data_IF_357448167399
#
_entry.id   IF_357448167399
#
_cell.length_a   1.000
_cell.length_b   1.000
_cell.length_c   1.000
_cell.angle_alpha   90.00
_cell.angle_beta   90.00
_cell.angle_gamma   90.00
#
_symmetry.space_group_name_H-M   'P 1'
#
loop_
_entity.id
_entity.type
_entity.pdbx_description
1 polymer ?
#
# COMPACT_ATOMS: atom_id res chain seq x y z
N UNK A 1 -51.09 74.03 -13.07
CA UNK A 1 -52.23 73.64 -13.92
C UNK A 1 -51.66 72.49 -14.21
N UNK A 2 -52.67 71.74 -14.17
CA UNK A 2 -52.82 70.31 -15.64
C UNK A 2 -51.66 69.44 -15.80
N UNK A 3 -51.29 68.26 -15.17
CA UNK A 3 -51.70 67.39 -15.62
C UNK A 3 -50.99 66.69 -16.75
N UNK A 4 -50.63 65.34 -16.54
CA UNK A 4 -50.53 64.15 -17.69
C UNK A 4 -49.37 64.32 -18.81
N UNK A 5 -49.01 63.07 -19.08
CA UNK A 5 -49.23 61.90 -19.37
C UNK A 5 -47.66 60.92 -20.00
N UNK A 6 -47.01 60.19 -18.80
CA UNK A 6 -47.14 58.67 -19.01
C UNK A 6 -46.88 58.22 -20.64
N UNK A 7 -45.55 57.11 -20.24
CA UNK A 7 -45.45 55.89 -21.37
C UNK A 7 -44.46 55.89 -22.61
N UNK A 8 -43.49 55.00 -22.71
CA UNK A 8 -43.00 54.39 -23.83
C UNK A 8 -41.88 54.61 -23.97
N UNK A 9 -40.57 54.06 -23.59
CA UNK A 9 -40.36 52.35 -23.37
C UNK A 9 -38.99 52.69 -24.00
N UNK A 10 -38.03 51.27 -23.05
CA UNK A 10 -37.10 50.03 -23.43
C UNK A 10 -36.39 50.48 -24.24
N UNK A 11 -35.24 50.88 -24.03
CA UNK A 11 -33.81 50.10 -24.99
C UNK A 11 -32.51 50.64 -24.18
N UNK A 12 -32.90 49.72 -22.72
CA UNK A 12 -31.71 49.13 -22.43
C UNK A 12 -31.97 47.81 -21.97
N UNK A 13 -31.33 47.20 -23.04
CA UNK A 13 -31.34 45.57 -23.71
C UNK A 13 -30.14 45.00 -22.94
N UNK A 14 -30.20 44.14 -21.99
CA UNK A 14 -29.63 43.09 -21.48
C UNK A 14 -28.26 43.28 -20.99
N UNK A 15 -28.17 43.81 -19.92
CA UNK A 15 -27.34 43.34 -18.35
C UNK A 15 -28.39 42.82 -17.74
N UNK A 16 -28.56 41.38 -18.16
CA UNK A 16 -29.79 40.41 -16.70
C UNK A 16 -28.57 40.39 -15.75
N UNK A 17 -28.73 40.48 -14.44
CA UNK A 17 -28.34 39.46 -13.43
C UNK A 17 -29.01 38.46 -13.72
N UNK A 18 -27.97 37.59 -14.24
CA UNK A 18 -28.37 36.08 -13.73
C UNK A 18 -28.49 36.23 -12.84
N UNK A 19 -29.51 35.12 -12.37
CA UNK A 19 -30.06 34.86 -10.88
C UNK A 19 -29.26 34.32 -10.29
N UNK A 20 -28.70 33.81 -8.88
CA UNK A 20 -27.83 33.33 -8.31
C UNK A 20 -27.60 31.40 -8.54
N UNK A 21 -28.75 31.62 -9.11
CA UNK A 21 -29.34 29.87 -9.70
C UNK A 21 -28.64 29.55 -11.00
N UNK A 22 -28.43 30.64 -12.10
CA UNK A 22 -27.90 30.37 -13.23
C UNK A 22 -26.22 30.32 -13.04
N UNK A 23 -25.26 31.12 -12.31
CA UNK A 23 -24.71 31.03 -11.97
C UNK A 23 -24.02 30.15 -11.13
N UNK A 24 -24.63 29.11 -10.63
CA UNK A 24 -24.59 28.15 -9.21
C UNK A 24 -24.67 27.12 -10.91
N UNK A 25 -25.50 26.83 -11.54
CA UNK A 25 -25.56 25.66 -12.87
C UNK A 25 -24.45 25.94 -13.57
N UNK A 26 -23.55 27.42 -14.08
CA UNK A 26 -22.93 27.63 -14.73
C UNK A 26 -21.30 26.81 -14.35
N UNK A 27 -21.34 27.19 -13.05
CA UNK A 27 -20.10 27.15 -12.00
C UNK A 27 -20.86 25.45 -11.67
N UNK A 28 -21.22 24.77 -11.38
CA UNK A 28 -21.48 23.31 -11.57
C UNK A 28 -21.29 23.02 -13.10
N UNK A 29 -21.33 22.95 -14.07
CA UNK A 29 -21.34 22.81 -15.45
C UNK A 29 -19.62 22.61 -15.45
N UNK A 30 -19.24 23.95 -14.98
CA UNK A 30 -17.53 23.86 -15.50
C UNK A 30 -16.75 23.26 -14.10
N UNK A 31 -17.38 23.34 -12.93
CA UNK A 31 -16.91 22.41 -12.14
C UNK A 31 -17.13 20.43 -12.37
N UNK A 32 -18.02 20.57 -13.22
CA UNK A 32 -17.87 19.02 -13.45
C UNK A 32 -17.38 18.30 -14.90
N UNK A 33 -17.05 19.61 -15.66
CA UNK A 33 -16.18 19.66 -16.85
C UNK A 33 -14.88 19.66 -16.33
N UNK A 34 -14.63 20.17 -15.42
CA UNK A 34 -13.09 20.49 -15.00
C UNK A 34 -12.34 19.23 -13.96
N UNK A 35 -13.93 18.61 -13.20
CA UNK A 35 -13.09 17.17 -12.92
C UNK A 35 -13.10 16.11 -14.03
N UNK A 36 -14.13 16.64 -15.04
CA UNK A 36 -14.02 15.12 -16.36
C UNK A 36 -12.54 15.26 -16.88
N UNK A 37 -11.90 16.73 -17.17
CA UNK A 37 -10.88 16.95 -17.76
C UNK A 37 -9.75 16.64 -16.51
N UNK A 38 -9.76 16.58 -15.37
CA UNK A 38 -8.53 16.02 -14.22
C UNK A 38 -9.03 14.17 -14.58
N UNK A 39 -10.26 13.82 -14.40
CA UNK A 39 -10.09 12.26 -14.62
C UNK A 39 -9.93 11.70 -16.00
N UNK A 40 -9.83 12.37 -16.83
CA UNK A 40 -9.42 11.78 -18.23
C UNK A 40 -7.94 12.34 -18.36
N UNK A 41 -7.24 13.24 -17.50
CA UNK A 41 -6.16 13.26 -17.68
C UNK A 41 -5.27 12.52 -17.12
N UNK A 42 -5.98 12.15 -15.73
CA UNK A 42 -5.48 10.82 -14.72
C UNK A 42 -5.50 9.70 -15.83
N UNK A 43 -6.14 9.34 -15.87
CA UNK A 43 -6.58 8.06 -17.02
C UNK A 43 -6.16 8.46 -18.11
N UNK A 44 -5.47 9.13 -18.66
CA UNK A 44 -4.68 9.09 -20.18
C UNK A 44 -3.66 8.74 -19.81
N UNK A 45 -2.81 9.62 -18.55
CA UNK A 45 -1.83 10.10 -17.70
C UNK A 45 -1.45 8.15 -17.17
N UNK A 46 -2.58 7.37 -16.88
CA UNK A 46 -2.42 5.96 -16.12
C UNK A 46 -2.45 4.37 -17.08
N UNK A 47 -3.33 5.16 -18.40
CA UNK A 47 -2.91 4.04 -19.40
C UNK A 47 -1.85 4.30 -20.43
N UNK A 48 -0.92 5.71 -20.66
CA UNK A 48 0.43 6.15 -20.86
C UNK A 48 1.73 5.07 -20.25
N UNK A 49 1.45 5.40 -18.89
CA UNK A 49 2.16 4.63 -17.96
C UNK A 49 2.03 3.35 -18.03
N UNK A 50 0.76 2.79 -17.90
CA UNK A 50 0.50 1.35 -18.67
C UNK A 50 1.09 1.05 -19.59
N UNK A 51 1.21 1.53 -20.74
CA UNK A 51 1.14 0.87 -21.78
C UNK A 51 3.11 1.13 -21.72
N UNK A 52 3.81 2.66 -21.32
CA UNK A 52 4.88 2.31 -21.04
C UNK A 52 5.39 1.40 -20.18
N UNK A 53 5.17 1.01 -19.33
CA UNK A 53 5.43 0.12 -18.55
C UNK A 53 5.00 -1.54 -18.91
N UNK A 54 4.20 -1.70 -19.49
CA UNK A 54 4.01 -3.27 -20.75
C UNK A 54 4.88 -2.99 -21.84
N UNK A 55 5.46 -2.06 -22.55
CA UNK A 55 6.53 -2.15 -23.45
C UNK A 55 8.03 -2.38 -22.95
N UNK A 56 8.40 -1.45 -21.53
CA UNK A 56 9.29 -1.95 -20.66
C UNK A 56 9.59 -3.04 -20.51
N UNK A 57 8.64 -4.21 -19.91
CA UNK A 57 8.19 -5.42 -19.72
C UNK A 57 8.24 -6.40 -20.76
N UNK A 58 7.93 -5.74 -21.80
CA UNK A 58 7.99 -6.63 -23.01
C UNK A 58 9.57 -6.63 -24.10
N UNK A 59 10.45 -5.44 -23.90
CA UNK A 59 11.39 -5.28 -24.02
C UNK A 59 12.64 -5.81 -22.96
N UNK A 60 12.48 -5.90 -21.95
CA UNK A 60 12.75 -7.02 -20.54
C UNK A 60 12.77 -8.57 -20.88
N UNK A 61 11.56 -8.86 -21.31
CA UNK A 61 11.23 -10.19 -21.21
C UNK A 61 11.59 -11.34 -23.22
N UNK A 62 12.67 -10.50 -23.15
CA UNK A 62 13.36 -10.79 -24.52
C UNK A 62 14.72 -11.90 -23.82
N UNK A 63 14.62 -11.74 -22.93
CA UNK A 63 16.35 -12.19 -21.94
C UNK A 63 15.54 -13.28 -21.10
N UNK A 64 15.81 -14.49 -21.40
CA UNK A 64 15.76 -15.70 -20.72
C UNK A 64 14.67 -16.09 -19.36
N UNK A 65 13.34 -16.84 -20.09
CA UNK A 65 13.71 -18.42 -19.09
C UNK A 65 12.76 -18.52 -17.94
N UNK A 66 12.67 -17.79 -16.65
CA UNK A 66 11.91 -17.70 -15.26
C UNK A 66 11.32 -16.63 -14.84
N UNK A 67 10.08 -16.36 -15.65
CA UNK A 67 9.28 -15.19 -15.03
C UNK A 67 8.48 -15.84 -14.36
N UNK A 68 8.56 -16.57 -13.03
CA UNK A 68 7.86 -17.35 -12.44
C UNK A 68 6.46 -16.25 -11.90
N UNK A 69 4.99 -16.76 -12.43
CA UNK A 69 3.98 -16.60 -11.90
C UNK A 69 3.57 -15.68 -10.86
N UNK A 70 3.90 -13.90 -11.47
CA UNK A 70 3.37 -13.02 -9.78
C UNK A 70 2.87 -12.09 -10.27
N UNK A 71 2.44 -11.90 -11.57
CA UNK A 71 1.43 -10.62 -11.18
C UNK A 71 0.05 -10.91 -11.53
N UNK A 72 -0.54 -11.00 -9.77
CA UNK A 72 -1.83 -11.02 -9.93
C UNK A 72 -2.38 -10.70 -8.42
N UNK A 73 -1.13 -9.78 -7.67
CA UNK A 73 -2.00 -9.35 -6.38
C UNK A 73 -1.62 -8.09 -6.22
N UNK A 74 -2.64 -7.36 -6.18
CA UNK A 74 -2.21 -5.43 -6.63
C UNK A 74 -2.10 -4.95 -5.20
N UNK A 75 -1.15 -4.32 -4.74
CA UNK A 75 -0.71 -3.35 -4.44
C UNK A 75 -1.16 -2.63 -2.34
N UNK A 76 -1.92 -3.73 -2.28
CA UNK A 76 -2.34 -3.31 -0.75
C UNK A 76 -1.79 -4.35 0.33
N UNK A 77 -1.14 -5.35 0.26
CA UNK A 77 -0.57 -6.29 1.20
C UNK A 77 0.52 -6.29 1.13
N UNK A 78 1.69 -5.65 0.74
CA UNK A 78 3.20 -5.83 0.11
C UNK A 78 4.01 -4.69 0.78
N UNK A 79 3.35 -3.48 1.93
CA UNK A 79 4.30 -2.66 2.33
C UNK A 79 4.91 -3.11 4.23
N UNK A 80 3.81 -4.09 4.37
CA UNK A 80 3.67 -4.65 6.22
C UNK A 80 4.13 -6.16 5.84
N UNK A 81 4.13 -6.55 4.98
CA UNK A 81 4.45 -8.06 4.45
C UNK A 81 5.79 -7.99 4.10
N UNK A 82 6.83 -8.91 4.56
CA UNK A 82 8.40 -9.22 4.34
C UNK A 82 8.62 -10.74 4.02
N UNK A 83 9.45 -10.96 3.32
CA UNK A 83 10.23 -12.30 2.64
C UNK A 83 10.44 -13.27 3.99
N UNK A 84 10.10 -14.15 4.70
CA UNK A 84 11.04 -14.99 5.56
C UNK A 84 12.32 -16.17 4.72
N UNK A 85 13.56 -15.95 4.90
CA UNK A 85 14.13 -17.17 4.68
C UNK A 85 14.48 -18.18 5.79
N UNK A 86 13.64 -19.13 5.67
CA UNK A 86 13.65 -20.35 6.64
C UNK A 86 14.54 -21.30 6.39
N UNK A 87 15.86 -21.26 7.74
CA UNK A 87 17.01 -22.46 7.54
C UNK A 87 16.68 -24.01 7.30
N UNK A 88 17.00 -24.55 6.97
CA UNK A 88 16.91 -25.78 6.49
C UNK A 88 16.34 -26.52 8.38
N UNK A 89 16.97 -26.34 9.37
CA UNK A 89 16.63 -26.77 10.41
C UNK A 89 15.00 -26.39 11.20
N UNK A 90 14.59 -25.23 10.34
CA UNK A 90 13.32 -25.17 10.70
C UNK A 90 12.28 -25.40 10.03
N UNK A 91 12.52 -25.28 8.93
CA UNK A 91 11.93 -26.10 7.91
C UNK A 91 11.71 -27.48 8.29
N UNK A 92 12.55 -28.30 8.95
CA UNK A 92 12.22 -29.38 9.27
C UNK A 92 10.99 -29.83 10.28
N UNK A 93 10.79 -28.37 11.33
CA UNK A 93 9.95 -28.31 12.19
C UNK A 93 8.68 -27.79 11.96
N UNK A 94 8.78 -26.79 11.09
CA UNK A 94 7.46 -25.49 10.52
C UNK A 94 7.27 -25.57 8.99
N UNK A 95 6.30 -25.29 9.00
CA UNK A 95 5.86 -24.77 7.61
C UNK A 95 6.52 -23.23 7.01
N UNK A 96 6.56 -22.89 5.84
CA UNK A 96 6.48 -21.96 5.20
C UNK A 96 6.13 -20.84 6.07
N UNK A 97 6.27 -19.90 6.43
CA UNK A 97 6.13 -18.88 7.25
C UNK A 97 6.06 -17.33 6.65
N UNK A 98 5.11 -16.22 6.62
CA UNK A 98 5.28 -15.35 6.27
C UNK A 98 5.19 -14.10 7.44
N UNK A 99 6.09 -13.22 7.30
CA UNK A 99 5.85 -12.41 8.64
C UNK A 99 5.55 -11.13 8.27
N UNK A 100 4.76 -9.97 9.57
CA UNK A 100 3.76 -9.16 9.35
C UNK A 100 4.68 -8.04 10.29
N UNK A 101 5.63 -6.87 9.48
CA UNK A 101 5.85 -5.72 10.86
C UNK A 101 4.68 -4.99 11.18
N UNK A 102 4.78 -5.21 12.26
CA UNK A 102 3.73 -4.34 13.42
C UNK A 102 4.54 -3.25 14.29
N UNK A 103 4.44 -2.05 13.47
CA UNK A 103 4.94 -1.21 14.65
C UNK A 103 4.22 -0.34 15.72
N UNK A 104 4.22 -0.38 17.31
CA UNK A 104 3.78 -0.32 17.78
C UNK A 104 3.05 1.15 17.70
N UNK A 105 1.97 1.62 18.40
CA UNK A 105 1.68 2.97 18.83
C UNK A 105 2.10 3.42 19.37
N UNK A 106 2.58 4.83 19.67
CA UNK A 106 3.13 5.28 20.82
C UNK A 106 3.63 5.12 22.31
N UNK A 107 2.90 4.45 22.60
CA UNK A 107 2.86 4.05 24.16
C UNK A 107 3.78 2.92 24.30
N UNK A 108 4.09 2.20 23.48
CA UNK A 108 4.79 1.17 23.82
C UNK A 108 5.82 1.07 23.26
N UNK A 109 6.47 1.87 22.20
CA UNK A 109 7.97 2.06 21.42
C UNK A 109 8.65 0.70 20.96
N UNK A 110 8.03 -0.24 21.41
CA UNK A 110 8.68 -1.26 20.78
C UNK A 110 8.43 -1.98 19.54
N UNK A 111 9.03 -2.05 18.52
CA UNK A 111 8.58 -2.79 17.21
C UNK A 111 8.80 -4.48 17.31
N UNK A 112 7.62 -5.00 17.04
CA UNK A 112 7.29 -6.28 16.65
C UNK A 112 7.58 -6.91 15.37
N UNK A 113 7.96 -8.17 15.25
CA UNK A 113 7.67 -8.87 14.26
C UNK A 113 6.74 -9.98 14.36
N UNK A 114 5.86 -9.94 13.86
CA UNK A 114 4.80 -10.65 13.57
C UNK A 114 4.76 -12.00 12.82
N UNK A 115 5.30 -13.47 13.41
CA UNK A 115 5.32 -14.53 11.93
C UNK A 115 3.94 -15.57 12.66
N UNK A 116 3.15 -15.97 11.53
CA UNK A 116 2.40 -17.30 11.89
C UNK A 116 3.17 -18.50 11.70
N UNK A 117 3.56 -19.36 13.09
CA UNK A 117 4.26 -20.52 12.72
C UNK A 117 2.90 -21.41 12.61
N UNK A 118 3.24 -22.74 12.36
CA UNK A 118 2.61 -23.76 11.62
C UNK A 118 3.27 -25.20 11.77
N UNK A 119 3.00 -25.72 12.55
CA UNK A 119 3.96 -26.69 13.54
C UNK A 119 3.82 -28.09 12.61
N UNK A 120 4.70 -28.79 12.07
CA UNK A 120 4.88 -30.27 11.57
C UNK A 120 5.27 -31.38 12.21
N UNK A 121 5.81 -31.00 13.41
CA UNK A 121 6.11 -31.77 14.94
C UNK A 121 5.86 -31.07 15.87
N UNK A 122 5.83 -31.34 17.23
CA UNK A 122 6.39 -31.04 18.56
C UNK A 122 7.61 -30.35 18.55
N UNK A 123 7.19 -28.99 18.94
CA UNK A 123 8.44 -28.24 19.10
C UNK A 123 8.55 -27.65 20.45
N UNK A 124 9.92 -27.39 21.13
CA UNK A 124 9.50 -26.68 22.39
C UNK A 124 11.18 -26.08 22.18
N UNK A 125 11.52 -24.80 21.84
CA UNK A 125 12.61 -24.62 22.11
C UNK A 125 13.01 -22.94 21.44
N UNK A 126 14.38 -22.23 21.50
CA UNK A 126 14.36 -20.94 20.98
C UNK A 126 14.02 -21.03 19.56
N UNK A 127 13.57 -19.67 19.04
CA UNK A 127 13.64 -19.71 17.44
C UNK A 127 14.20 -18.04 17.43
N UNK A 128 15.16 -18.10 16.38
CA UNK A 128 16.07 -16.79 16.25
C UNK A 128 15.26 -16.25 15.04
N UNK A 129 14.96 -14.86 14.80
CA UNK A 129 14.35 -14.16 13.73
C UNK A 129 15.60 -13.00 13.47
N UNK A 130 15.86 -12.66 12.34
CA UNK A 130 17.37 -11.71 11.84
C UNK A 130 16.63 -11.23 10.66
N UNK A 131 16.98 -9.75 10.92
CA UNK A 131 16.47 -8.38 9.91
C UNK A 131 18.05 -8.20 9.23
N UNK A 132 17.60 -8.15 7.88
CA UNK A 132 18.50 -7.89 6.80
C UNK A 132 18.07 -6.74 6.14
N UNK A 133 18.84 -5.60 5.55
CA UNK A 133 18.81 -4.46 4.46
C UNK A 133 18.80 -5.16 3.52
N UNK A 134 19.00 -4.19 2.63
CA UNK A 134 19.36 -4.49 0.77
C UNK A 134 20.52 -4.78 0.88
N UNK A 135 21.72 -4.37 1.06
CA UNK A 135 22.93 -4.47 1.13
C UNK A 135 23.39 -6.11 2.06
N UNK A 136 22.46 -6.68 2.06
CA UNK A 136 22.32 -8.64 2.70
C UNK A 136 23.31 -8.50 4.23
N UNK A 137 22.97 -6.89 4.85
CA UNK A 137 23.60 -6.92 6.28
C UNK A 137 23.19 -6.80 7.67
N UNK A 138 22.75 -8.01 8.36
CA UNK A 138 21.83 -7.57 9.40
C UNK A 138 21.78 -6.45 10.51
N UNK A 139 20.83 -6.20 10.56
CA UNK A 139 19.93 -4.74 10.83
C UNK A 139 19.72 -5.06 12.43
N UNK A 140 19.26 -6.30 12.81
CA UNK A 140 18.80 -6.57 13.83
C UNK A 140 17.90 -7.77 14.32
N UNK A 141 17.93 -8.53 15.15
CA UNK A 141 17.58 -9.83 15.52
C UNK A 141 16.97 -10.00 16.84
N UNK A 142 16.25 -10.73 16.88
CA UNK A 142 14.82 -11.35 17.89
C UNK A 142 15.29 -12.75 18.39
N UNK A 143 14.83 -13.28 20.00
CA UNK A 143 14.88 -14.60 20.14
C UNK A 143 13.55 -14.94 20.74
N UNK A 144 12.92 -16.27 20.79
CA UNK A 144 11.81 -16.06 21.38
C UNK A 144 11.70 -17.44 21.88
N UNK A 145 11.52 -17.89 22.79
CA UNK A 145 11.26 -19.22 23.19
C UNK A 145 9.58 -19.79 22.78
N UNK A 146 9.27 -20.92 21.89
CA UNK A 146 8.58 -21.42 21.24
C UNK A 146 8.29 -22.72 22.15
N UNK A 147 6.85 -22.92 22.79
CA UNK A 147 6.68 -24.26 22.83
C UNK A 147 4.78 -24.08 21.75
N UNK A 148 5.03 -25.42 20.75
CA UNK A 148 3.69 -25.62 19.62
C UNK A 148 4.26 -27.47 19.45
N UNK A 149 2.48 -27.77 19.61
CA UNK A 149 2.35 -29.00 19.14
C UNK A 149 2.18 -29.68 17.78
N UNK A 150 2.58 -30.87 17.05
CA UNK A 150 2.26 -30.75 16.20
C UNK A 150 0.85 -30.86 15.49
N UNK A 151 0.89 -30.42 14.46
CA UNK A 151 -0.62 -29.45 13.83
C UNK A 151 -1.36 -28.65 14.25
N UNK A 152 -0.79 -27.57 14.86
CA UNK A 152 -1.20 -26.51 15.60
C UNK A 152 -0.58 -25.65 14.77
N UNK A 153 -1.18 -24.31 14.63
CA UNK A 153 -0.54 -23.25 14.46
C UNK A 153 -0.63 -22.10 15.45
N UNK A 154 0.20 -20.78 15.42
CA UNK A 154 -0.24 -19.99 16.21
C UNK A 154 0.86 -18.12 15.87
N UNK A 155 0.14 -17.18 16.31
CA UNK A 155 1.10 -16.15 16.20
C UNK A 155 2.33 -15.71 17.18
N UNK A 156 3.14 -15.30 16.61
CA UNK A 156 4.56 -15.11 17.62
C UNK A 156 5.26 -13.69 17.21
N UNK A 157 5.05 -12.99 18.39
CA UNK A 157 5.96 -11.67 18.00
C UNK A 157 7.05 -11.30 18.71
N UNK A 158 8.10 -11.44 17.47
CA UNK A 158 9.47 -10.70 17.80
C UNK A 158 9.69 -9.54 18.73
N UNK A 159 10.54 -9.18 19.50
CA UNK A 159 10.11 -7.54 20.00
C UNK A 159 11.83 -7.15 19.63
N UNK A 160 12.09 -6.37 18.86
CA UNK A 160 13.30 -5.61 18.37
C UNK A 160 13.47 -4.82 19.19
N UNK A 161 14.73 -4.44 19.35
CA UNK A 161 15.34 -3.32 20.08
C UNK A 161 14.96 -1.84 19.37
N UNK A 162 14.85 -1.00 19.72
CA UNK A 162 14.00 0.11 19.15
C UNK A 162 15.09 1.13 17.97
N UNK A 163 16.06 1.18 18.54
CA UNK A 163 17.34 1.05 17.17
C UNK A 163 17.21 0.35 15.95
N UNK A 164 16.70 -0.98 16.01
CA UNK A 164 16.38 -1.44 14.80
C UNK A 164 15.46 -0.71 13.91
N UNK A 165 15.90 -0.46 12.29
CA UNK A 165 14.88 -0.06 11.38
C UNK A 165 14.51 -0.89 10.61
N UNK A 166 13.53 -1.60 11.03
CA UNK A 166 12.45 -2.23 10.62
C UNK A 166 11.76 -2.02 9.39
N UNK A 167 11.75 -1.01 8.91
CA UNK A 167 11.59 0.20 7.31
C UNK A 167 12.57 -0.13 6.44
N UNK A 168 13.64 -0.48 7.03
CA UNK A 168 14.43 -0.77 5.82
C UNK A 168 15.08 -2.22 5.74
N UNK A 169 14.16 -3.09 6.46
CA UNK A 169 14.27 -4.48 6.16
C UNK A 169 13.87 -5.28 5.06
N UNK A 170 14.36 -5.20 4.41
CA UNK A 170 14.58 -6.32 2.85
C UNK A 170 14.05 -7.78 2.87
N UNK A 171 14.51 -8.11 4.27
CA UNK A 171 13.79 -9.81 4.60
C UNK A 171 14.20 -9.90 5.60
N UNK A 172 14.34 -11.29 6.36
CA UNK A 172 14.01 -11.65 7.65
C UNK A 172 14.66 -13.09 7.56
N UNK A 173 15.71 -13.61 8.03
CA UNK A 173 15.75 -15.22 8.34
C UNK A 173 15.68 -15.66 9.68
N UNK A 174 14.92 -16.73 8.99
CA UNK A 174 14.64 -17.47 10.91
C UNK A 174 15.23 -18.76 11.10
N UNK A 175 15.58 -19.38 11.88
CA UNK A 175 16.15 -20.46 12.37
C UNK A 175 15.57 -20.99 13.88
#
# INVERSE_FOLDING_TARGET
MKKVLILFSALAILVSCQSKEEKMKEAEADGNEAVAVKSKLIEGAGKALQEEGKEAAKSASKGIGDVIKGINSGMSESINTSKVISDPAFKTNFEECKAEKIYASDSDKQKKVTIYLIAKKDFKGDILLKAFDADKKEIGRSKLEVSIKKDDAKYVDFSFDERTHLLQTEYFTIK
#
